data_IF_358823161860
#
_entry.id   IF_358823161860
#
_cell.length_a   1.000
_cell.length_b   1.000
_cell.length_c   1.000
_cell.angle_alpha   90.00
_cell.angle_beta   90.00
_cell.angle_gamma   90.00
#
_symmetry.space_group_name_H-M   'P 1'
#
loop_
_entity.id
_entity.type
_entity.pdbx_description
1 polymer ?
#
# COMPACT_ATOMS: atom_id res chain seq x y z
N UNK A 1 15.29 -23.59 7.88
CA UNK A 1 14.50 -23.15 8.55
C UNK A 1 13.00 -22.10 7.62
N UNK A 2 11.92 -22.35 8.21
CA UNK A 2 11.21 -20.97 7.15
C UNK A 2 11.02 -19.74 8.46
N UNK A 3 10.63 -19.22 7.71
CA UNK A 3 10.23 -17.41 9.14
C UNK A 3 8.84 -17.78 9.52
N UNK A 4 8.28 -17.87 10.86
CA UNK A 4 6.93 -17.75 11.35
C UNK A 4 6.83 -16.70 10.79
N UNK A 5 6.15 -15.87 9.82
CA UNK A 5 5.54 -14.84 9.66
C UNK A 5 4.25 -14.70 10.68
N UNK A 6 3.40 -15.46 11.08
CA UNK A 6 2.56 -15.18 12.24
C UNK A 6 3.18 -14.63 13.49
N UNK A 7 3.94 -15.76 13.85
CA UNK A 7 4.88 -15.06 15.20
C UNK A 7 5.31 -14.15 15.38
N UNK A 8 5.72 -13.68 14.07
CA UNK A 8 7.08 -12.65 13.83
C UNK A 8 5.87 -11.13 13.74
N UNK A 9 4.43 -11.25 13.25
CA UNK A 9 3.91 -10.42 13.75
C UNK A 9 2.95 -10.24 15.11
N UNK A 10 2.99 -10.99 15.54
CA UNK A 10 2.57 -10.90 16.95
C UNK A 10 3.31 -10.39 17.40
N UNK A 11 4.55 -10.80 17.66
CA UNK A 11 6.04 -9.78 18.15
C UNK A 11 5.72 -8.29 18.07
N UNK A 12 6.07 -7.64 16.34
CA UNK A 12 6.60 -6.69 16.48
C UNK A 12 4.91 -5.72 16.00
N UNK A 13 3.69 -6.77 16.38
CA UNK A 13 2.22 -5.49 16.77
C UNK A 13 2.00 -5.21 18.35
N UNK A 14 3.17 -5.82 19.24
CA UNK A 14 3.25 -5.19 20.43
C UNK A 14 4.07 -4.14 20.77
N UNK A 15 5.32 -4.38 20.43
CA UNK A 15 6.30 -3.78 20.64
C UNK A 15 6.93 -3.29 19.46
N UNK A 16 6.89 -1.75 19.28
CA UNK A 16 7.38 -0.89 18.32
C UNK A 16 8.96 -1.00 17.97
N UNK A 17 9.87 -1.06 19.07
CA UNK A 17 10.84 -0.88 19.05
C UNK A 17 11.28 -1.98 18.15
N UNK A 18 10.86 -3.32 18.85
CA UNK A 18 11.14 -4.56 17.61
C UNK A 18 10.84 -4.00 16.29
N UNK A 19 9.46 -3.56 16.04
CA UNK A 19 8.82 -2.95 14.49
C UNK A 19 9.70 -1.97 14.07
N UNK A 20 10.46 -1.34 14.42
CA UNK A 20 10.68 -0.13 13.93
C UNK A 20 12.06 -0.86 13.72
N UNK A 21 12.54 -2.00 14.39
CA UNK A 21 14.55 -2.61 14.05
C UNK A 21 14.31 -3.44 12.70
N UNK A 22 13.11 -4.17 13.06
CA UNK A 22 12.42 -5.18 11.66
C UNK A 22 12.67 -4.01 10.58
N UNK A 23 11.37 -2.97 10.15
CA UNK A 23 11.83 -2.15 9.22
C UNK A 23 13.25 -1.88 8.89
N UNK A 24 14.02 -0.95 9.79
CA UNK A 24 15.35 -0.66 9.26
C UNK A 24 16.21 -1.91 8.57
N UNK A 25 15.94 -3.25 8.96
CA UNK A 25 16.60 -4.28 8.46
C UNK A 25 15.85 -4.62 7.18
N UNK A 26 14.51 -4.17 6.95
CA UNK A 26 14.19 -4.63 5.52
C UNK A 26 14.32 -3.90 4.72
N UNK A 27 13.64 -2.84 5.22
CA UNK A 27 13.49 -1.41 3.47
C UNK A 27 14.68 -1.49 2.93
N UNK A 28 16.20 -1.23 3.56
CA UNK A 28 16.86 -1.17 2.32
C UNK A 28 17.07 -2.18 1.34
N UNK A 29 16.75 -3.50 2.02
CA UNK A 29 16.86 -4.78 1.06
C UNK A 29 15.72 -4.77 0.18
N UNK A 30 14.69 -4.10 0.22
CA UNK A 30 13.33 -4.11 -0.65
C UNK A 30 13.33 -3.04 -1.50
N UNK A 31 13.92 -2.12 -1.00
CA UNK A 31 13.84 -0.97 -2.18
C UNK A 31 15.22 -1.49 -3.54
N UNK A 32 16.65 -1.97 -2.46
CA UNK A 32 17.32 -2.46 -3.49
C UNK A 32 16.81 -3.35 -4.71
N UNK A 33 16.17 -4.77 -4.34
CA UNK A 33 15.10 -5.62 -5.19
C UNK A 33 14.08 -4.57 -5.78
N UNK A 34 13.21 -3.74 -5.47
CA UNK A 34 12.45 -3.15 -6.18
C UNK A 34 13.20 -2.34 -7.07
N UNK A 35 14.29 -1.76 -6.87
CA UNK A 35 15.03 -0.64 -8.04
C UNK A 35 15.73 -2.13 -9.30
N UNK A 36 15.90 -3.22 -8.68
CA UNK A 36 16.47 -3.73 -9.49
C UNK A 36 15.57 -4.84 -11.02
N UNK A 37 14.52 -4.68 -10.54
CA UNK A 37 12.91 -5.00 -10.71
C UNK A 37 12.55 -3.69 -11.82
N UNK A 38 12.72 -2.39 -11.33
CA UNK A 38 11.95 -1.01 -12.08
C UNK A 38 13.47 -0.99 -13.16
N UNK A 39 14.81 -1.68 -13.11
CA UNK A 39 15.76 -0.94 -14.04
C UNK A 39 15.50 -2.16 -15.31
N UNK A 40 15.02 -3.55 -14.66
CA UNK A 40 15.09 -4.89 -16.03
C UNK A 40 13.70 -4.81 -16.36
N UNK A 41 12.83 -3.59 -16.35
CA UNK A 41 11.51 -3.47 -16.86
C UNK A 41 11.63 -2.95 -18.31
N UNK A 42 11.13 -3.35 -19.22
CA UNK A 42 10.42 -2.88 -20.37
C UNK A 42 9.54 -2.54 -20.97
N UNK A 43 8.49 -2.10 -19.62
CA UNK A 43 7.19 -1.71 -19.95
C UNK A 43 6.98 -0.26 -20.17
N UNK A 44 6.50 0.40 -20.54
CA UNK A 44 6.42 1.95 -20.41
C UNK A 44 6.52 2.55 -19.19
N UNK A 45 5.92 2.02 -18.13
CA UNK A 45 5.77 2.21 -16.90
C UNK A 45 5.78 1.15 -15.76
N UNK A 46 6.22 1.05 -14.51
CA UNK A 46 6.23 0.36 -13.42
C UNK A 46 5.04 0.71 -12.75
N UNK A 47 4.88 -0.45 -11.96
CA UNK A 47 3.40 0.09 -10.74
C UNK A 47 3.78 -0.40 -9.25
N UNK A 48 4.86 0.46 -8.62
CA UNK A 48 5.27 -0.13 -7.21
C UNK A 48 4.09 0.23 -5.98
N UNK A 49 3.88 -1.04 -5.70
CA UNK A 49 2.42 -0.97 -4.49
C UNK A 49 3.35 -0.77 -3.43
N UNK A 50 3.38 0.34 -2.60
CA UNK A 50 3.93 0.43 -1.61
C UNK A 50 2.87 1.19 -0.22
N UNK A 51 2.56 0.40 0.80
CA UNK A 51 1.44 0.26 1.37
C UNK A 51 1.72 1.68 2.11
N UNK A 52 3.26 2.05 2.36
CA UNK A 52 3.28 3.05 3.57
C UNK A 52 3.97 4.21 2.79
N UNK A 53 3.44 4.41 1.74
CA UNK A 53 4.63 5.55 0.81
C UNK A 53 4.11 6.85 1.30
N UNK A 54 3.04 7.13 1.94
CA UNK A 54 2.98 8.20 2.48
C UNK A 54 3.71 8.48 4.01
N UNK A 55 3.96 7.46 4.47
CA UNK A 55 4.54 7.03 5.64
C UNK A 55 6.70 7.23 5.93
N UNK A 56 6.84 6.86 4.79
CA UNK A 56 7.78 6.35 5.13
C UNK A 56 8.86 7.15 3.90
N UNK A 57 9.99 7.98 4.27
CA UNK A 57 11.15 7.58 2.30
C UNK A 57 11.35 6.96 1.91
N UNK A 58 11.14 7.10 0.43
CA UNK A 58 11.07 5.74 -0.31
C UNK A 58 12.35 6.20 -1.52
N UNK A 59 13.52 5.49 -1.21
CA UNK A 59 14.28 5.75 -1.83
C UNK A 59 14.62 5.96 -3.70
N UNK A 60 13.35 5.63 -3.92
CA UNK A 60 13.27 5.52 -5.59
C UNK A 60 12.32 6.78 -6.56
N UNK A 61 12.91 6.76 -6.97
CA UNK A 61 12.20 7.94 -8.22
C UNK A 61 10.65 7.14 -8.29
N UNK A 62 9.52 8.29 -8.07
CA UNK A 62 8.17 8.21 -8.45
C UNK A 62 8.06 8.95 -9.00
N UNK A 63 6.79 9.33 -10.56
CA UNK A 63 6.44 10.06 -11.35
C UNK A 63 5.17 10.01 -10.94
N UNK A 64 4.45 9.32 -10.67
CA UNK A 64 2.98 10.08 -10.37
C UNK A 64 2.81 9.13 -9.01
N UNK A 65 2.01 9.16 -8.42
CA UNK A 65 1.21 8.68 -6.84
C UNK A 65 -0.38 8.45 -7.62
N UNK A 66 -0.41 6.81 -7.32
CA UNK A 66 -1.83 6.47 -7.53
C UNK A 66 -2.17 6.08 -6.12
N UNK A 67 -3.39 6.63 -5.80
CA UNK A 67 -4.28 6.70 -4.41
C UNK A 67 -5.34 5.97 -4.51
N UNK A 68 -5.59 4.46 -4.00
CA UNK A 68 -7.05 3.90 -3.68
C UNK A 68 -7.48 4.44 -2.47
N UNK A 69 -8.72 4.63 -2.78
CA UNK A 69 -9.17 5.05 -1.46
C UNK A 69 -10.74 4.48 -1.56
N UNK A 70 -11.36 3.74 -0.33
CA UNK A 70 -12.90 3.54 -0.04
C UNK A 70 -13.14 4.35 1.20
N UNK A 71 -14.43 3.79 1.30
CA UNK A 71 -15.38 4.29 2.58
C UNK A 71 -14.88 3.67 3.31
N UNK A 72 -14.23 4.30 4.74
CA UNK A 72 -14.28 3.62 5.81
C UNK A 72 -14.99 2.38 6.59
N UNK A 73 -16.30 2.62 6.40
CA UNK A 73 -17.16 1.53 7.03
C UNK A 73 -16.72 0.32 5.98
N UNK A 74 -16.77 0.57 4.72
CA UNK A 74 -16.41 -0.63 4.10
C UNK A 74 -14.82 -0.86 3.71
N UNK A 75 -14.00 -0.21 4.47
CA UNK A 75 -12.92 -0.73 4.51
C UNK A 75 -12.39 -1.56 6.14
N UNK A 76 -13.04 -1.00 6.76
CA UNK A 76 -13.62 -2.21 8.29
C UNK A 76 -14.33 -3.30 8.07
N UNK A 77 -15.21 -3.25 7.29
CA UNK A 77 -15.65 -4.79 6.27
C UNK A 77 -15.38 -5.64 6.01
N UNK A 78 -14.59 -5.17 5.36
CA UNK A 78 -13.39 -5.85 3.92
C UNK A 78 -12.26 -6.49 5.35
N UNK A 79 -11.76 -5.37 5.91
CA UNK A 79 -10.60 -6.33 6.79
C UNK A 79 -11.40 -7.20 7.64
N UNK A 80 -12.50 -7.28 8.33
CA UNK A 80 -12.94 -7.89 9.38
C UNK A 80 -13.32 -9.60 8.73
N UNK A 81 -13.98 -9.50 7.53
CA UNK A 81 -14.11 -10.83 6.53
C UNK A 81 -12.41 -11.20 6.40
N UNK A 82 -11.70 -10.74 5.39
CA UNK A 82 -10.62 -10.86 5.33
C UNK A 82 -9.65 -11.25 6.78
N UNK A 83 -9.59 -10.72 7.41
CA UNK A 83 -8.76 -11.36 8.63
C UNK A 83 -9.30 -11.91 9.73
N UNK A 84 -10.47 -12.37 9.61
CA UNK A 84 -11.46 -12.96 10.56
C UNK A 84 -11.18 -12.20 11.99
N UNK A 85 -11.23 -11.04 11.71
CA UNK A 85 -11.27 -10.19 13.36
C UNK A 85 -12.21 -9.37 13.44
N UNK A 86 -12.59 -8.94 14.98
CA UNK A 86 -13.72 -7.93 15.27
C UNK A 86 -13.56 -6.42 15.06
N UNK A 87 -14.23 -5.76 15.25
CA UNK A 87 -14.56 -4.33 14.49
C UNK A 87 -13.53 -3.80 15.09
N UNK A 88 -13.45 -3.65 16.38
CA UNK A 88 -12.46 -3.10 17.33
C UNK A 88 -10.63 -3.07 16.97
N UNK A 89 -11.04 -4.28 16.32
CA UNK A 89 -9.00 -4.50 15.89
C UNK A 89 -9.25 -4.36 14.55
N UNK A 90 -10.22 -3.84 13.67
CA UNK A 90 -9.84 -3.90 12.20
C UNK A 90 -10.15 -2.14 12.59
N UNK A 91 -10.88 -1.97 13.08
CA UNK A 91 -10.68 0.35 13.43
C UNK A 91 -9.13 0.48 14.01
N UNK A 92 -8.65 0.03 15.00
CA UNK A 92 -7.30 -0.02 15.58
C UNK A 92 -6.64 -0.22 14.33
N UNK A 93 -6.39 -1.03 13.47
CA UNK A 93 -5.38 -1.52 12.14
C UNK A 93 -5.38 -0.11 11.48
N UNK A 94 -6.93 0.56 11.29
CA UNK A 94 -6.80 1.37 9.93
C UNK A 94 -6.70 2.48 11.05
N UNK A 95 -6.82 2.81 12.02
CA UNK A 95 -6.05 4.30 12.56
C UNK A 95 -4.57 4.25 12.94
N UNK A 96 -3.53 2.95 12.34
CA UNK A 96 -2.17 3.22 12.20
C UNK A 96 -1.74 3.32 11.35
N UNK A 97 -2.52 3.78 10.13
CA UNK A 97 -2.16 4.32 8.98
C UNK A 97 -1.99 6.09 9.11
N UNK A 98 -1.46 6.86 8.33
CA UNK A 98 -2.23 8.24 7.78
C UNK A 98 -3.37 8.46 7.60
N UNK A 99 -4.17 9.09 8.05
CA UNK A 99 -5.72 9.44 7.34
C UNK A 99 -5.32 9.87 5.96
N UNK A 100 -6.91 9.14 5.76
CA UNK A 100 -6.96 9.24 4.24
C UNK A 100 -7.13 10.57 3.24
N UNK A 101 -6.95 11.41 4.47
CA UNK A 101 -6.86 13.35 3.73
C UNK A 101 -5.26 13.50 3.09
N UNK A 102 -4.60 12.97 4.18
CA UNK A 102 -2.66 13.08 3.91
C UNK A 102 -2.69 12.11 2.37
N UNK A 103 -3.42 10.90 2.61
CA UNK A 103 -2.95 10.03 1.24
C UNK A 103 -3.33 10.80 -0.18
N UNK A 104 -4.67 11.51 0.05
CA UNK A 104 -5.40 11.85 -1.02
C UNK A 104 -5.14 13.11 -1.87
N UNK A 105 -4.01 14.39 -0.79
CA UNK A 105 -3.69 15.00 -1.22
C UNK A 105 -1.83 14.69 -1.72
N UNK A 106 -1.44 14.08 -1.37
CA UNK A 106 -0.65 13.50 -2.44
C UNK A 106 -0.63 12.66 -3.53
N UNK A 107 -1.95 12.37 -4.00
CA UNK A 107 -1.92 11.57 -4.99
C UNK A 107 -2.40 12.42 -6.08
N UNK A 108 -1.32 12.17 -7.66
CA UNK A 108 -2.02 12.71 -8.74
C UNK A 108 -3.24 12.02 -9.20
N UNK A 109 -3.33 10.70 -8.85
CA UNK A 109 -4.42 10.17 -9.69
C UNK A 109 -5.22 9.66 -8.63
N UNK A 110 -6.86 9.32 -8.00
CA UNK A 110 -7.92 8.26 -7.12
C UNK A 110 -8.44 7.50 -8.04
N UNK A 111 -8.82 6.78 -7.69
CA UNK A 111 -9.74 5.64 -7.51
C UNK A 111 -10.11 4.75 -6.47
N UNK A 112 -11.44 5.28 -6.56
CA UNK A 112 -12.69 4.80 -5.87
C UNK A 112 -12.83 3.61 -5.72
N UNK A 113 -12.78 2.39 -4.86
CA UNK A 113 -13.15 0.92 -4.48
C UNK A 113 -14.11 0.74 -3.81
N UNK A 114 -15.44 1.41 -4.00
CA UNK A 114 -16.61 1.66 -2.77
C UNK A 114 -17.37 0.55 -3.77
N UNK A 115 -17.22 0.90 -4.85
CA UNK A 115 -18.25 0.10 -6.36
C UNK A 115 -17.74 -1.49 -6.47
N UNK A 116 -18.40 -1.57 -6.98
CA UNK A 116 -18.09 -3.07 -8.11
C UNK A 116 -16.72 -3.17 -8.45
N UNK A 117 -16.10 -4.60 -8.93
CA UNK A 117 -15.08 -4.42 -9.61
C UNK A 117 -15.14 -4.12 -10.73
N UNK A 118 -16.44 -4.11 -11.91
CA UNK A 118 -16.43 -3.94 -13.31
C UNK A 118 -16.09 -2.17 -12.82
N UNK A 119 -16.87 -1.22 -11.95
CA UNK A 119 -16.85 0.05 -11.76
C UNK A 119 -15.28 0.75 -11.32
N UNK A 120 -14.10 -0.08 -10.73
CA UNK A 120 -13.12 -0.27 -10.54
C UNK A 120 -11.87 -0.33 -11.70
N UNK A 121 -12.35 -1.24 -12.57
CA UNK A 121 -11.82 -1.55 -14.00
C UNK A 121 -12.03 -0.74 -14.40
N UNK A 122 -12.84 -0.33 -14.83
CA UNK A 122 -13.33 1.41 -15.73
C UNK A 122 -12.18 2.03 -15.34
N UNK A 123 -12.10 2.59 -14.13
CA UNK A 123 -11.03 3.61 -13.40
C UNK A 123 -10.04 3.35 -13.94
N UNK A 124 -9.08 2.23 -13.45
CA UNK A 124 -8.13 2.15 -13.56
C UNK A 124 -7.49 2.13 -15.26
N UNK A 125 -8.64 1.93 -15.97
CA UNK A 125 -8.49 1.69 -17.46
C UNK A 125 -7.90 2.84 -17.78
N UNK A 126 -9.27 3.71 -17.40
CA UNK A 126 -9.15 5.48 -17.77
C UNK A 126 -7.63 5.83 -16.98
N UNK A 127 -7.19 5.51 -15.92
CA UNK A 127 -5.79 6.07 -15.36
C UNK A 127 -4.20 5.43 -16.25
N UNK A 128 -4.55 4.20 -16.48
CA UNK A 128 -3.49 3.50 -17.51
C UNK A 128 -3.57 4.45 -18.91
N UNK A 129 -5.00 4.81 -19.16
CA UNK A 129 -4.61 5.58 -20.58
C UNK A 129 -4.25 6.76 -20.60
N UNK A 130 -4.40 7.61 -19.14
CA UNK A 130 -3.70 8.83 -18.64
C UNK A 130 -1.93 8.66 -18.70
N UNK A 131 -1.48 7.61 -18.11
CA UNK A 131 -0.27 7.64 -17.57
C UNK A 131 0.66 7.34 -19.10
N UNK A 132 0.06 6.29 -20.01
CA UNK A 132 0.73 5.49 -20.84
C UNK A 132 1.28 6.63 -21.75
N UNK A 133 0.50 7.80 -22.08
CA UNK A 133 0.36 9.27 -22.98
C UNK A 133 1.88 10.08 -22.48
N UNK A 134 2.07 9.86 -21.11
CA UNK A 134 3.07 10.12 -20.52
C UNK A 134 4.35 9.60 -20.51
N UNK A 135 4.54 8.39 -21.57
CA UNK A 135 5.67 7.28 -21.51
C UNK A 135 6.23 8.11 -22.77
#
# INVERSE_FOLDING_TARGET
GHLNRKHLREIIFHDDTKRHWLENLLHPLIFNDMKKHIDSSHSPYCIAVIPLLCEVEVPITIDKIIVVDADKDLQIDRLMARDNIGYAKALLMLQTQVPSEIRLARADYVIVNDGSEDHLKKQVLATHKEIIHLC
#
